data_IF_900014650779
#
_entry.id   IF_900014650779
#
_cell.length_a   1.000
_cell.length_b   1.000
_cell.length_c   1.000
_cell.angle_alpha   90.00
_cell.angle_beta   90.00
_cell.angle_gamma   90.00
#
_symmetry.space_group_name_H-M   'P 1'
#
loop_
_entity.id
_entity.type
_entity.pdbx_description
1 polymer ?
#
# COMPACT_ATOMS: atom_id res chain seq x y z
N UNK A 1 9.08 10.43 12.21
CA UNK A 1 7.69 9.90 11.59
C UNK A 1 7.85 11.22 10.19
N UNK A 2 7.35 10.26 8.44
CA UNK A 2 8.06 11.12 7.55
C UNK A 2 7.14 12.36 7.50
N UNK A 3 6.26 12.51 8.14
CA UNK A 3 5.53 14.00 8.28
C UNK A 3 4.74 14.54 9.67
N UNK A 4 4.83 15.88 9.59
CA UNK A 4 4.84 16.30 10.75
C UNK A 4 3.24 16.47 10.85
N UNK A 5 2.46 16.06 12.25
CA UNK A 5 1.05 15.73 12.01
C UNK A 5 0.21 17.47 11.96
N UNK A 6 0.99 18.10 12.13
CA UNK A 6 0.03 19.72 11.92
C UNK A 6 0.47 20.58 10.86
N UNK A 7 1.16 19.68 9.57
CA UNK A 7 1.30 19.87 8.34
C UNK A 7 0.06 19.61 7.50
N UNK A 8 -0.33 21.08 6.38
CA UNK A 8 -1.67 20.92 6.33
C UNK A 8 -1.72 19.61 4.84
N UNK A 9 -2.54 19.04 5.15
CA UNK A 9 -2.77 17.86 4.71
C UNK A 9 -2.60 18.17 2.91
N UNK A 10 -1.30 17.44 1.93
CA UNK A 10 -1.45 17.87 1.04
C UNK A 10 -2.48 17.34 -0.61
N UNK A 11 -2.97 16.34 0.65
CA UNK A 11 -4.04 15.60 -1.01
C UNK A 11 -5.39 14.98 0.52
N UNK A 12 -6.33 14.85 0.32
CA UNK A 12 -7.19 14.78 0.84
C UNK A 12 -7.31 12.99 1.24
N UNK A 13 -6.61 11.89 0.67
CA UNK A 13 -6.24 10.71 1.28
C UNK A 13 -4.79 10.88 0.37
N UNK A 14 -3.94 10.18 1.61
CA UNK A 14 -2.48 9.59 1.34
C UNK A 14 -2.23 8.44 2.00
N UNK A 15 -0.99 7.41 1.19
CA UNK A 15 -1.28 5.75 1.82
C UNK A 15 1.00 6.26 1.30
N UNK A 16 0.72 6.44 2.63
CA UNK A 16 2.69 6.42 2.48
C UNK A 16 3.00 4.52 2.99
N UNK A 17 4.28 4.10 2.22
CA UNK A 17 4.21 2.49 2.99
C UNK A 17 5.92 2.72 3.05
N UNK A 18 6.34 1.82 4.19
CA UNK A 18 7.78 1.37 4.45
C UNK A 18 7.74 0.28 4.80
N UNK A 19 9.11 -0.43 4.67
CA UNK A 19 9.76 -1.80 5.37
C UNK A 19 10.69 -1.80 6.36
N UNK A 20 10.42 -2.21 7.90
CA UNK A 20 11.25 -1.86 8.81
C UNK A 20 11.26 -3.17 9.31
N UNK A 21 11.97 -3.68 10.05
CA UNK A 21 12.65 -4.66 10.50
C UNK A 21 12.17 -5.49 9.58
N UNK A 22 12.09 -5.91 8.62
CA UNK A 22 11.47 -6.72 7.85
C UNK A 22 9.86 -6.56 7.49
N UNK A 23 8.89 -5.85 8.46
CA UNK A 23 7.46 -5.69 8.38
C UNK A 23 7.26 -4.78 7.45
N UNK A 24 6.49 -5.02 6.56
CA UNK A 24 5.65 -3.61 6.00
C UNK A 24 4.73 -2.76 6.68
N UNK A 25 4.80 -1.40 7.04
CA UNK A 25 4.23 -0.30 7.37
C UNK A 25 3.18 0.44 6.29
N UNK A 26 1.96 0.25 6.21
CA UNK A 26 1.03 1.04 5.74
C UNK A 26 0.82 2.41 6.87
N UNK A 27 0.80 3.83 6.30
CA UNK A 27 0.74 4.73 6.82
C UNK A 27 -0.79 5.50 6.48
N UNK A 28 -1.92 5.73 6.60
CA UNK A 28 -2.97 6.37 5.93
C UNK A 28 -3.37 8.05 7.01
N UNK A 29 -3.24 8.52 5.62
CA UNK A 29 -3.66 10.22 6.41
C UNK A 29 -4.59 10.64 5.41
N UNK A 30 -5.89 11.64 6.17
CA UNK A 30 -6.70 11.56 5.36
C UNK A 30 -7.87 12.74 6.20
N UNK A 31 -8.05 13.23 5.46
CA UNK A 31 -9.23 14.35 5.59
C UNK A 31 -10.64 13.75 6.33
N UNK A 32 -10.63 14.26 7.69
CA UNK A 32 -11.83 13.70 8.41
C UNK A 32 -13.15 14.23 8.09
N UNK A 33 -12.78 15.72 7.53
CA UNK A 33 -14.53 16.17 6.88
C UNK A 33 -14.41 15.22 5.28
N UNK A 34 -14.00 14.95 5.30
CA UNK A 34 -14.64 14.15 3.47
C UNK A 34 -14.92 12.39 3.84
N UNK A 35 -13.75 11.88 4.68
CA UNK A 35 -13.95 10.77 4.83
C UNK A 35 -14.24 10.03 6.61
N UNK A 36 -15.33 9.35 6.93
CA UNK A 36 -15.17 8.75 8.15
C UNK A 36 -14.55 7.64 8.57
N UNK A 37 -13.42 7.58 9.77
CA UNK A 37 -12.37 6.74 10.32
C UNK A 37 -12.70 5.38 9.62
N UNK A 38 -13.86 4.68 10.19
CA UNK A 38 -14.38 3.36 9.89
C UNK A 38 -14.67 2.66 8.23
N UNK A 39 -14.44 4.13 7.23
CA UNK A 39 -14.33 3.18 6.09
C UNK A 39 -13.34 3.66 5.66
N UNK A 40 -12.25 4.26 6.08
CA UNK A 40 -10.71 4.01 5.79
C UNK A 40 -10.03 2.90 6.42
N UNK A 41 -10.56 2.70 7.61
CA UNK A 41 -10.27 1.23 8.41
C UNK A 41 -10.98 0.13 7.51
N UNK A 42 -11.70 0.31 6.93
CA UNK A 42 -12.14 -0.75 6.49
C UNK A 42 -11.61 -1.03 4.50
N UNK A 43 -11.00 0.08 4.24
CA UNK A 43 -10.38 0.43 3.10
C UNK A 43 -8.94 -0.18 3.29
N UNK A 44 -8.24 0.03 4.19
CA UNK A 44 -6.76 -0.61 4.95
C UNK A 44 -6.53 -1.86 4.79
N UNK A 45 -8.03 -2.36 5.63
CA UNK A 45 -7.99 -3.98 5.48
C UNK A 45 -7.94 -4.73 4.38
N UNK A 46 -9.53 -4.06 3.41
CA UNK A 46 -9.55 -4.54 2.29
C UNK A 46 -7.75 -4.93 1.51
N UNK A 47 -7.64 -3.58 1.51
CA UNK A 47 -5.70 -3.40 0.56
C UNK A 47 -5.04 -4.89 1.54
N UNK A 48 -5.15 -4.25 2.86
CA UNK A 48 -3.92 -5.59 3.26
C UNK A 48 -4.47 -7.60 2.69
N UNK A 49 -6.16 -7.22 2.68
CA UNK A 49 -6.12 -8.74 2.16
C UNK A 49 -5.81 -9.23 1.04
N UNK A 50 -6.01 -7.79 -0.04
CA UNK A 50 -5.94 -7.92 -1.56
C UNK A 50 -4.57 -8.41 -1.81
N UNK A 51 -3.50 -7.81 -0.83
CA UNK A 51 -2.22 -7.95 -0.66
C UNK A 51 -1.58 -9.10 -0.60
N UNK A 52 -2.27 -9.23 0.40
CA UNK A 52 -1.79 -10.99 1.26
C UNK A 52 -2.48 -11.70 -0.12
N UNK A 53 -3.12 -11.83 -0.72
CA UNK A 53 -3.44 -12.93 -1.63
C UNK A 53 -2.72 -12.60 -2.80
N UNK A 54 -2.31 -11.39 -3.38
CA UNK A 54 -1.77 -11.13 -4.57
C UNK A 54 -0.18 -11.80 -4.08
N UNK A 55 0.56 -11.85 -3.00
CA UNK A 55 1.31 -12.69 -2.33
C UNK A 55 1.45 -13.81 -2.65
N UNK A 56 0.23 -14.64 -2.10
CA UNK A 56 0.05 -15.66 -2.12
C UNK A 56 -0.11 -16.18 -3.13
N UNK A 57 -0.55 -15.49 -4.41
CA UNK A 57 -0.59 -15.98 -6.27
C UNK A 57 0.98 -15.80 -6.61
N UNK A 58 1.60 -14.92 -6.20
CA UNK A 58 2.95 -14.92 -6.42
C UNK A 58 3.66 -15.91 -5.69
N UNK A 59 3.80 -16.27 -4.75
CA UNK A 59 4.49 -18.06 -4.47
C UNK A 59 4.11 -18.87 -4.87
N UNK A 60 2.81 -18.85 -5.64
CA UNK A 60 2.05 -20.46 -6.09
C UNK A 60 2.60 -21.04 -7.62
N UNK A 61 3.25 -22.27 -7.78
CA UNK A 61 4.48 -23.13 -8.38
C UNK A 61 3.78 -22.22 -9.68
N UNK A 62 4.74 -22.25 -10.59
CA UNK A 62 4.77 -21.31 -12.29
C UNK A 62 4.66 -19.88 -12.32
N UNK A 63 4.14 -19.22 -11.59
CA UNK A 63 3.63 -17.48 -11.22
C UNK A 63 4.61 -16.79 -11.41
N UNK A 64 6.23 -17.28 -11.07
CA UNK A 64 6.98 -16.78 -11.32
C UNK A 64 7.76 -17.44 -13.11
N UNK A 65 8.84 -15.88 -13.28
CA UNK A 65 9.63 -16.35 -14.43
C UNK A 65 9.76 -14.82 -14.95
N UNK A 66 11.02 -14.20 -16.35
CA UNK A 66 11.09 -13.51 -16.83
C UNK A 66 10.15 -13.05 -18.29
N UNK A 67 9.63 -11.96 -17.86
CA UNK A 67 9.06 -11.73 -19.58
C UNK A 67 9.66 -10.87 -20.44
N UNK A 68 9.64 -10.66 -21.66
CA UNK A 68 10.22 -10.01 -22.20
C UNK A 68 10.51 -8.14 -21.58
N UNK A 69 9.26 -8.23 -21.15
CA UNK A 69 9.33 -6.50 -20.71
C UNK A 69 10.22 -6.08 -19.47
N UNK A 70 10.68 -7.36 -19.04
CA UNK A 70 11.83 -7.56 -17.43
C UNK A 70 13.24 -7.03 -18.36
N UNK A 71 13.23 -6.71 -19.24
CA UNK A 71 14.54 -6.85 -20.04
C UNK A 71 14.08 -5.25 -21.30
N UNK A 72 15.27 -3.85 -21.25
CA UNK A 72 15.37 -3.09 -21.87
C UNK A 72 15.31 -4.18 -23.59
N UNK A 73 14.08 -3.37 -24.36
CA UNK A 73 14.61 -3.46 -25.62
C UNK A 73 15.96 -3.10 -26.44
N UNK A 74 16.89 -4.18 -26.76
CA UNK A 74 18.07 -4.73 -27.24
C UNK A 74 17.86 -3.67 -28.45
#
# INVERSE_FOLDING_TARGET
AAHDPHAPLPNELSIDSQVYGGELLLRWTFSAERYQPAAIEALAQAYLNQLQALIAHCLSDGSGGLTPSDFPLA
#
